data_IF_701288969753
#
_entry.id   IF_701288969753
#
_cell.length_a   1.000
_cell.length_b   1.000
_cell.length_c   1.000
_cell.angle_alpha   90.00
_cell.angle_beta   90.00
_cell.angle_gamma   90.00
#
_symmetry.space_group_name_H-M   'P 1'
#
loop_
_entity.id
_entity.type
_entity.pdbx_description
1 polymer ?
#
# COMPACT_ATOMS: atom_id res chain seq x y z
N UNK A 1 40.03 41.25 -31.92
CA UNK A 1 39.41 40.72 -32.65
C UNK A 1 39.40 39.43 -31.49
N UNK A 2 37.75 39.06 -31.26
CA UNK A 2 37.16 38.55 -30.46
C UNK A 2 38.28 37.35 -29.10
N UNK A 3 38.00 38.31 -27.75
CA UNK A 3 38.17 37.13 -26.71
C UNK A 3 37.20 35.76 -26.52
N UNK A 4 37.51 34.59 -26.82
CA UNK A 4 36.64 33.43 -26.49
C UNK A 4 36.43 33.08 -25.04
N UNK A 5 35.21 33.26 -24.60
CA UNK A 5 35.19 33.24 -23.17
C UNK A 5 34.67 31.69 -23.44
N UNK A 6 34.80 30.68 -22.56
CA UNK A 6 35.11 29.56 -22.42
C UNK A 6 34.09 29.32 -21.19
N UNK A 7 32.54 29.26 -21.96
CA UNK A 7 31.45 29.11 -21.00
C UNK A 7 31.47 27.03 -20.22
N UNK A 8 32.15 26.89 -19.18
CA UNK A 8 31.93 25.69 -18.53
C UNK A 8 30.64 25.31 -18.55
N UNK A 9 30.69 24.28 -18.83
CA UNK A 9 28.98 23.09 -19.69
C UNK A 9 28.83 22.96 -17.62
N UNK A 10 27.75 23.31 -16.98
CA UNK A 10 27.33 22.75 -15.64
C UNK A 10 27.14 21.24 -15.76
N UNK A 11 28.11 20.34 -15.63
CA UNK A 11 27.71 18.67 -14.97
C UNK A 11 25.92 19.09 -14.69
N UNK A 12 24.92 18.54 -14.86
CA UNK A 12 23.68 18.08 -14.09
C UNK A 12 24.01 17.16 -13.62
N UNK A 13 24.20 17.03 -12.60
CA UNK A 13 23.80 15.98 -11.49
C UNK A 13 22.78 15.10 -11.30
N UNK A 14 22.94 14.03 -12.62
CA UNK A 14 21.96 12.90 -12.26
C UNK A 14 21.58 11.89 -10.96
N UNK A 15 20.72 11.77 -10.02
CA UNK A 15 20.87 11.28 -9.37
C UNK A 15 20.89 9.31 -9.87
N UNK A 16 21.36 8.72 -8.99
CA UNK A 16 21.92 7.33 -9.40
C UNK A 16 21.11 6.52 -9.37
N UNK A 17 19.67 6.74 -8.87
CA UNK A 17 18.05 6.31 -9.30
C UNK A 17 17.38 6.44 -10.49
N UNK A 18 17.71 7.79 -10.82
CA UNK A 18 17.23 8.12 -12.75
C UNK A 18 18.04 7.68 -13.62
N UNK A 19 19.77 7.57 -13.13
CA UNK A 19 20.44 6.39 -14.39
C UNK A 19 20.12 4.87 -14.10
N UNK A 20 19.58 4.48 -12.85
CA UNK A 20 19.70 3.09 -12.85
C UNK A 20 17.84 3.03 -13.74
N UNK A 21 17.08 3.56 -13.73
CA UNK A 21 15.47 3.77 -13.90
C UNK A 21 15.06 2.83 -12.62
N UNK A 22 15.62 3.27 -11.64
CA UNK A 22 14.96 2.79 -10.52
C UNK A 22 14.31 3.58 -10.03
N UNK A 23 12.65 3.50 -10.66
CA UNK A 23 11.43 3.83 -9.68
C UNK A 23 11.36 3.19 -8.43
N UNK A 24 11.39 3.37 -7.17
CA UNK A 24 11.09 2.61 -6.31
C UNK A 24 9.37 1.86 -6.02
N UNK A 25 9.09 0.85 -7.24
CA UNK A 25 8.46 0.48 -6.96
C UNK A 25 7.87 -0.24 -5.90
N UNK A 26 6.69 -0.24 -4.87
CA UNK A 26 6.46 -0.34 -4.02
C UNK A 26 5.26 -1.49 -4.06
N UNK A 27 5.26 -2.72 -3.99
CA UNK A 27 4.43 -3.43 -3.83
C UNK A 27 3.08 -3.62 -3.36
N UNK A 28 3.19 -3.35 -2.39
CA UNK A 28 2.30 -2.67 -0.76
C UNK A 28 1.26 -1.46 -1.47
N UNK A 29 2.20 -0.77 -2.07
CA UNK A 29 1.65 0.57 -3.08
C UNK A 29 0.12 0.19 -3.71
N UNK A 30 1.07 -0.65 -4.54
CA UNK A 30 -0.25 -1.54 -5.44
C UNK A 30 -1.27 -2.43 -4.96
N UNK A 31 -1.17 -3.11 -3.80
CA UNK A 31 -2.07 -4.01 -3.39
C UNK A 31 -2.86 -2.94 -2.47
N UNK A 32 -2.65 -2.35 -1.37
CA UNK A 32 -3.18 -0.86 -1.14
C UNK A 32 -4.49 0.10 -2.12
N UNK A 33 -3.74 -0.10 -3.16
CA UNK A 33 -4.61 0.79 -4.24
C UNK A 33 -5.48 -0.07 -4.73
N UNK A 34 -5.38 -1.38 -5.05
CA UNK A 34 -6.42 -2.53 -5.76
C UNK A 34 -7.57 -2.55 -4.21
N UNK A 35 -6.72 -2.51 -2.58
CA UNK A 35 -7.96 -2.11 -2.03
C UNK A 35 -8.65 -1.28 -1.80
N UNK A 36 -8.35 -0.08 -2.01
CA UNK A 36 -8.76 1.37 -2.24
C UNK A 36 -10.26 1.21 -3.69
N UNK A 37 -10.06 1.08 -4.29
CA UNK A 37 -10.44 0.89 -5.79
C UNK A 37 -12.02 -0.36 -5.31
N UNK A 38 -11.56 -1.66 -4.64
CA UNK A 38 -12.59 -2.08 -4.14
C UNK A 38 -14.20 -1.19 -2.77
N UNK A 39 -13.32 -1.28 -2.21
CA UNK A 39 -14.38 -0.25 -1.11
C UNK A 39 -14.31 1.66 -2.01
N UNK A 40 -14.42 1.23 -3.04
CA UNK A 40 -14.82 2.85 -4.06
C UNK A 40 -13.95 4.23 -3.79
N UNK A 41 -13.14 4.11 -2.84
CA UNK A 41 -12.42 5.45 -2.58
C UNK A 41 -11.39 5.66 -3.31
N UNK A 42 -11.15 7.22 -3.71
CA UNK A 42 -10.08 7.46 -4.57
C UNK A 42 -9.01 8.07 -4.12
N UNK A 43 -8.68 7.45 -2.20
CA UNK A 43 -7.67 8.02 -1.56
C UNK A 43 -7.32 6.72 -0.75
N UNK A 44 -6.04 6.28 -0.92
CA UNK A 44 -5.41 5.37 0.42
C UNK A 44 -5.62 5.73 1.69
N UNK A 45 -6.35 5.13 2.46
CA UNK A 45 -6.65 5.19 3.83
C UNK A 45 -5.30 3.98 5.01
N UNK A 46 -5.24 4.22 6.04
CA UNK A 46 -5.06 2.79 7.03
C UNK A 46 -5.13 1.65 6.73
N UNK A 47 -6.75 1.69 6.71
CA UNK A 47 -7.92 0.44 6.42
C UNK A 47 -7.07 0.10 5.14
N UNK A 48 -7.02 0.15 4.04
CA UNK A 48 -6.52 -0.49 2.76
C UNK A 48 -5.30 -0.80 2.70
N UNK A 49 -4.11 -0.53 3.80
CA UNK A 49 -3.36 -0.44 4.20
C UNK A 49 -3.22 -1.93 5.41
N UNK A 50 -3.71 -1.95 5.90
CA UNK A 50 -3.98 -3.17 7.10
C UNK A 50 -4.66 -4.21 6.13
N UNK A 51 -5.75 -4.06 4.86
CA UNK A 51 -6.31 -5.26 4.31
C UNK A 51 -5.20 -5.93 3.38
N UNK A 52 -4.48 -4.62 2.71
CA UNK A 52 -3.24 -5.18 1.95
C UNK A 52 -1.96 -6.20 2.43
N UNK A 53 -1.92 -5.65 3.99
CA UNK A 53 -0.69 -6.52 4.57
C UNK A 53 -1.33 -7.77 5.00
N UNK A 54 -2.79 -7.44 5.77
CA UNK A 54 -3.23 -8.94 6.23
C UNK A 54 -3.62 -10.15 5.23
N UNK A 55 -4.08 -9.21 4.15
CA UNK A 55 -4.58 -10.47 3.24
C UNK A 55 -3.05 -11.05 2.41
N UNK A 56 -1.79 -10.96 2.74
CA UNK A 56 -1.00 -11.67 1.65
C UNK A 56 0.24 -11.84 2.64
N UNK A 57 0.13 -13.02 3.00
CA UNK A 57 0.64 -14.21 3.54
C UNK A 57 2.44 -13.87 3.80
N UNK A 58 2.97 -13.09 3.11
CA UNK A 58 4.44 -12.91 2.76
C UNK A 58 4.91 -11.59 4.09
N UNK A 59 3.81 -10.51 3.54
CA UNK A 59 4.02 -8.99 4.35
C UNK A 59 3.14 -9.37 5.86
N UNK A 60 2.02 -10.59 6.19
CA UNK A 60 1.90 -10.46 7.21
C UNK A 60 2.75 -10.97 8.49
N UNK A 61 3.70 -11.99 7.35
CA UNK A 61 4.88 -12.71 8.10
C UNK A 61 5.58 -11.27 8.51
N UNK A 62 6.40 -11.17 7.30
CA UNK A 62 7.10 -9.62 7.10
C UNK A 62 6.93 -8.37 8.48
N UNK A 63 5.63 -8.12 8.27
CA UNK A 63 5.36 -7.07 9.02
C UNK A 63 4.38 -7.35 10.15
N UNK A 64 4.40 -7.46 11.47
CA UNK A 64 4.15 -7.52 12.80
C UNK A 64 3.49 -6.46 13.07
N UNK A 65 3.69 -5.30 12.67
CA UNK A 65 3.74 -3.55 13.09
C UNK A 65 2.22 -3.56 12.98
N UNK A 66 2.14 -2.76 14.29
CA UNK A 66 0.54 -2.17 13.85
C UNK A 66 -0.15 -0.68 13.14
N UNK A 67 -0.74 -0.93 12.16
CA UNK A 67 -1.42 -0.30 11.94
C UNK A 67 -2.19 0.87 12.56
N UNK A 68 -1.77 2.61 12.49
CA UNK A 68 -2.70 3.20 13.48
C UNK A 68 -3.90 3.68 12.58
N UNK A 69 -5.05 3.40 13.17
CA UNK A 69 -6.30 3.77 12.25
C UNK A 69 -6.91 2.51 11.47
N UNK A 70 -6.28 1.49 11.22
CA UNK A 70 -6.22 0.33 10.70
C UNK A 70 -7.29 -0.66 10.49
N UNK A 71 -7.70 -0.96 11.84
CA UNK A 71 -8.75 -2.09 11.97
C UNK A 71 -8.28 -3.09 11.69
N UNK A 72 -9.56 -4.10 11.65
CA UNK A 72 -8.91 -5.32 11.46
C UNK A 72 -9.49 -6.38 10.41
N UNK A 73 -9.39 -7.39 9.78
CA UNK A 73 -9.70 -8.29 8.98
C UNK A 73 -11.01 -8.95 9.17
N UNK A 74 -12.12 -8.52 8.85
CA UNK A 74 -13.47 -9.52 9.42
C UNK A 74 -13.32 -10.35 8.74
N UNK A 75 -13.60 -10.84 10.56
CA UNK A 75 -13.64 -12.63 10.44
C UNK A 75 -14.27 -12.85 11.96
N UNK A 76 -15.02 -13.52 11.54
CA UNK A 76 -15.99 -14.30 12.42
C UNK A 76 -16.07 -15.97 12.68
N UNK A 77 -15.86 -16.56 13.78
CA UNK A 77 -15.22 -17.99 14.08
C UNK A 77 -16.25 -18.38 13.64
N UNK A 78 -16.53 -19.47 13.33
CA UNK A 78 -18.25 -19.87 12.98
C UNK A 78 -18.93 -20.54 14.12
N UNK A 79 -18.18 -20.75 15.42
CA UNK A 79 -19.15 -21.31 16.70
C UNK A 79 -19.80 -20.15 17.18
N UNK A 80 -19.62 -19.03 16.78
CA UNK A 80 -20.04 -17.63 17.35
C UNK A 80 -21.14 -17.11 15.95
N UNK A 81 -21.27 -17.75 15.02
CA UNK A 81 -22.47 -17.59 14.21
C UNK A 81 -23.30 -18.37 14.50
N UNK A 82 -24.74 -18.02 15.24
CA UNK A 82 -25.81 -18.60 15.36
C UNK A 82 -26.29 -19.37 14.62
N UNK A 83 -27.07 -20.65 15.33
CA UNK A 83 -27.49 -21.17 14.11
C UNK A 83 -28.47 -20.20 13.55
N UNK A 84 -28.44 -20.39 12.40
CA UNK A 84 -28.98 -19.37 11.14
C UNK A 84 -30.69 -20.56 10.98
N UNK A 85 -31.77 -19.68 11.46
CA UNK A 85 -33.39 -20.70 11.42
C UNK A 85 -34.10 -20.96 12.25
N UNK A 86 -34.11 -20.75 13.75
CA UNK A 86 -35.00 -20.78 14.83
C UNK A 86 -35.32 -19.46 15.27
N UNK A 87 -36.22 -18.96 14.55
CA UNK A 87 -37.29 -18.16 14.81
C UNK A 87 -37.81 -18.80 16.13
N UNK A 88 -37.74 -18.41 17.02
CA UNK A 88 -39.24 -18.61 18.47
C UNK A 88 -40.02 -17.88 17.86
N UNK A 89 -41.27 -18.41 17.60
CA UNK A 89 -42.38 -18.10 17.84
C UNK A 89 -43.08 -18.47 19.27
N UNK A 90 -43.15 -16.68 19.91
CA UNK A 90 -43.37 -16.75 20.94
C UNK A 90 -45.34 -16.98 20.35
#
# INVERSE_FOLDING_TARGET
MSGKDSGKAKTRVVSRSRRAGLRSRWPVLELAGNASKDLKVKRITPCHLQLAIRGDEELDSLIKATSADGGVTPHIHKSLIGKKGQQKTV
#
